data_IF_867180004892
#
_entry.id   IF_867180004892
#
_cell.length_a   1.000
_cell.length_b   1.000
_cell.length_c   1.000
_cell.angle_alpha   90.00
_cell.angle_beta   90.00
_cell.angle_gamma   90.00
#
_symmetry.space_group_name_H-M   'P 1'
#
loop_
_entity.id
_entity.type
_entity.pdbx_description
1 polymer ?
#
# COMPACT_ATOMS: atom_id res chain seq x y z
N UNK A 1 4.09 14.95 6.32
CA UNK A 1 4.64 13.67 5.38
C UNK A 1 3.44 12.66 5.84
N UNK A 2 3.09 11.63 5.57
CA UNK A 2 2.55 10.39 6.02
C UNK A 2 4.01 9.41 6.92
N UNK A 3 3.56 9.24 8.23
CA UNK A 3 4.61 8.06 8.72
C UNK A 3 4.44 6.77 8.54
N UNK A 4 5.71 5.80 8.43
CA UNK A 4 5.46 4.97 8.56
C UNK A 4 4.40 3.82 9.42
N UNK A 5 4.42 4.21 10.68
CA UNK A 5 3.59 4.05 11.50
C UNK A 5 2.12 4.19 10.95
N UNK A 6 1.49 5.04 10.73
CA UNK A 6 0.61 5.65 10.13
C UNK A 6 -0.10 4.56 9.06
N UNK A 7 0.53 4.94 7.95
CA UNK A 7 0.46 3.50 6.88
C UNK A 7 0.13 2.57 7.07
N UNK A 8 1.24 1.97 8.33
CA UNK A 8 0.70 0.27 8.93
C UNK A 8 -0.71 0.29 9.62
N UNK A 9 -0.75 1.37 10.47
CA UNK A 9 -2.30 1.37 10.90
C UNK A 9 -3.65 1.58 10.16
N UNK A 10 -3.14 2.42 9.43
CA UNK A 10 -4.25 2.82 8.08
C UNK A 10 -4.24 1.16 7.24
N UNK A 11 -3.22 0.47 7.03
CA UNK A 11 -3.37 -0.56 6.50
C UNK A 11 -4.30 -1.93 6.95
N UNK A 12 -3.74 -1.80 8.35
CA UNK A 12 -5.08 -2.67 9.15
C UNK A 12 -6.29 -2.17 9.72
N UNK A 13 -6.74 -0.87 8.85
CA UNK A 13 -8.20 -0.25 9.26
C UNK A 13 -7.97 0.20 10.44
N UNK A 14 -7.18 1.12 11.25
CA UNK A 14 -6.94 1.32 11.71
C UNK A 14 -7.25 2.99 12.28
N UNK A 15 -7.26 3.71 13.12
CA UNK A 15 -7.05 5.28 12.79
C UNK A 15 -5.77 5.51 12.58
N UNK A 16 -5.52 6.32 11.89
CA UNK A 16 -4.24 7.29 12.15
C UNK A 16 -3.97 8.35 12.58
N UNK A 17 -3.21 8.70 12.91
CA UNK A 17 -3.15 10.21 13.76
C UNK A 17 -3.09 11.17 12.71
N UNK A 18 -2.35 11.01 11.59
CA UNK A 18 -2.09 11.98 10.22
C UNK A 18 -3.36 11.48 9.57
N UNK A 19 -4.05 12.35 8.41
CA UNK A 19 -5.20 12.23 8.09
C UNK A 19 -4.21 11.74 6.07
N UNK A 20 -3.82 10.74 5.91
CA UNK A 20 -3.55 9.76 5.07
C UNK A 20 -4.00 8.68 4.07
N UNK A 21 -5.01 8.89 4.78
CA UNK A 21 -6.45 7.79 4.03
C UNK A 21 -7.14 8.90 3.37
N UNK A 22 -7.71 8.55 1.95
CA UNK A 22 -8.71 8.84 1.26
C UNK A 22 -10.15 8.02 2.19
N UNK A 23 -11.18 8.83 2.47
CA UNK A 23 -11.99 8.51 3.04
C UNK A 23 -13.53 8.00 1.86
N UNK A 24 -13.20 7.57 0.84
CA UNK A 24 -13.86 6.92 -0.42
C UNK A 24 -12.83 5.81 -0.72
N UNK A 25 -11.83 5.75 -0.07
CA UNK A 25 -10.94 3.88 -0.29
C UNK A 25 -11.19 3.47 0.89
N UNK A 26 -11.28 1.94 0.77
CA UNK A 26 -11.12 0.92 2.05
C UNK A 26 -10.17 0.89 2.12
N UNK A 27 -9.08 0.95 3.24
CA UNK A 27 -7.64 0.78 3.21
C UNK A 27 -7.38 -0.29 4.06
N UNK A 28 -8.29 -0.93 4.19
CA UNK A 28 -8.31 -2.23 5.27
C UNK A 28 -7.97 -3.93 4.10
N UNK A 29 -6.54 -4.08 4.03
CA UNK A 29 -6.13 -5.12 3.05
C UNK A 29 -6.44 -6.28 4.02
N UNK A 30 -6.76 -7.01 2.19
CA UNK A 30 -6.93 -8.57 2.45
C UNK A 30 -5.72 -9.19 3.10
N UNK A 31 -5.50 -10.64 3.71
CA UNK A 31 -4.65 -11.64 3.51
C UNK A 31 -3.61 -11.24 2.79
N UNK A 32 -4.22 -11.87 1.29
CA UNK A 32 -3.29 -11.65 0.04
C UNK A 32 -2.85 -10.55 -0.02
N UNK A 33 -3.43 -9.35 -0.38
CA UNK A 33 -2.63 -8.08 -0.36
C UNK A 33 -1.70 -7.75 0.70
N UNK A 34 -2.34 -8.10 2.01
CA UNK A 34 -1.37 -7.80 2.97
C UNK A 34 -0.34 -8.66 2.87
N UNK A 35 0.12 -9.64 2.77
CA UNK A 35 1.47 -10.53 2.00
C UNK A 35 2.03 -9.85 1.08
N UNK A 36 1.45 -9.34 0.00
CA UNK A 36 1.79 -8.40 -1.00
C UNK A 36 2.69 -6.93 -0.55
N UNK A 37 1.65 -6.36 0.05
CA UNK A 37 2.07 -5.28 0.84
C UNK A 37 3.40 -5.29 1.25
N UNK A 38 3.41 -6.48 2.53
CA UNK A 38 4.51 -7.24 3.34
C UNK A 38 5.86 -7.39 2.62
N UNK A 39 5.64 -8.21 1.56
CA UNK A 39 6.81 -8.60 0.15
C UNK A 39 7.46 -7.80 -0.30
N UNK A 40 6.54 -6.92 -0.38
CA UNK A 40 7.10 -5.36 -0.92
C UNK A 40 7.86 -4.51 -0.41
N UNK A 41 7.37 -4.16 0.98
CA UNK A 41 8.59 -3.63 2.03
C UNK A 41 9.66 -4.20 2.27
N UNK A 42 10.04 -6.02 2.13
CA UNK A 42 10.91 -6.66 2.02
C UNK A 42 11.93 -6.16 0.54
N UNK A 43 11.24 -6.38 -0.11
CA UNK A 43 11.63 -6.56 -1.81
C UNK A 43 12.04 -4.65 -2.33
N UNK A 44 11.66 -4.02 -2.03
CA UNK A 44 11.45 -2.62 -2.44
C UNK A 44 10.70 -2.15 -3.58
N UNK A 45 9.86 -2.97 -3.87
CA UNK A 45 8.66 -3.44 -4.90
C UNK A 45 7.73 -3.94 -5.07
N UNK A 46 6.95 -3.48 -5.16
CA UNK A 46 5.38 -3.88 -5.28
C UNK A 46 4.96 -4.66 -6.65
N UNK A 47 5.13 -6.00 -5.92
CA UNK A 47 4.53 -7.18 -7.35
C UNK A 47 3.08 -7.35 -7.43
N UNK A 48 2.40 -6.88 -8.57
CA UNK A 48 0.99 -6.61 -8.84
C UNK A 48 1.10 -8.33 -9.37
N UNK A 49 0.18 -9.09 -9.28
CA UNK A 49 -0.64 -10.39 -9.96
C UNK A 49 -1.34 -9.96 -10.74
N UNK A 50 -0.93 -10.46 -12.42
CA UNK A 50 -1.92 -10.69 -13.32
C UNK A 50 -3.25 -10.40 -13.18
N UNK A 51 -4.10 -11.34 -11.97
CA UNK A 51 -5.30 -11.22 -11.31
C UNK A 51 -5.88 -10.04 -11.25
N UNK A 52 -6.82 -9.33 -11.23
CA UNK A 52 -7.49 -7.94 -10.88
C UNK A 52 -7.18 -8.23 -9.16
N UNK A 53 -6.29 -7.16 -8.63
CA UNK A 53 -5.83 -6.42 -7.52
C UNK A 53 -6.96 -5.34 -7.41
N UNK A 54 -7.13 -5.27 -6.32
CA UNK A 54 -7.90 -3.86 -5.46
C UNK A 54 -6.86 -2.59 -6.04
N UNK A 55 -6.98 -1.79 -6.21
CA UNK A 55 -6.43 -0.84 -6.14
C UNK A 55 -5.76 0.18 -4.61
N UNK A 56 -5.79 -0.31 -3.63
CA UNK A 56 -5.94 -0.45 -2.13
C UNK A 56 -4.71 -0.41 -2.29
N UNK A 57 -4.11 -1.60 -2.50
CA UNK A 57 -2.57 -2.25 -1.86
C UNK A 57 -1.53 -1.44 -2.33
N UNK A 58 -2.08 -0.66 -3.93
CA UNK A 58 -1.25 -0.02 -4.42
C UNK A 58 -1.15 1.89 -4.00
N UNK A 59 -2.27 2.05 -3.36
CA UNK A 59 -2.48 3.63 -2.94
C UNK A 59 -1.78 2.98 -1.26
N UNK A 60 -1.91 2.17 -0.59
CA UNK A 60 -1.17 2.11 0.28
C UNK A 60 0.26 1.97 0.17
N UNK A 61 1.09 1.51 -0.42
CA UNK A 61 1.91 1.02 -1.24
C UNK A 61 2.78 2.52 -1.10
N UNK A 62 2.22 3.40 -2.24
CA UNK A 62 2.19 4.91 -2.48
C UNK A 62 2.77 5.45 -1.12
N UNK A 63 1.52 5.30 -0.46
CA UNK A 63 1.61 6.33 1.01
C UNK A 63 2.90 5.99 1.41
N UNK A 64 3.10 4.49 1.94
CA UNK A 64 4.32 3.85 2.45
C UNK A 64 5.58 4.43 2.02
N UNK A 65 5.96 4.14 0.26
CA UNK A 65 7.01 4.89 -0.30
C UNK A 65 7.28 6.51 -0.07
N UNK A 66 5.86 7.16 0.01
CA UNK A 66 6.06 8.62 0.55
C UNK A 66 6.35 9.19 1.93
N UNK A 67 6.56 7.65 2.77
CA UNK A 67 6.22 7.96 4.06
C UNK A 67 7.78 7.51 4.42
N UNK A 68 8.57 7.04 3.53
CA UNK A 68 9.98 6.66 3.51
C UNK A 68 10.47 7.54 2.73
N UNK A 69 10.37 8.26 1.89
CA UNK A 69 11.00 9.53 1.13
C UNK A 69 11.81 8.33 0.00
N UNK A 70 11.14 6.96 -0.38
CA UNK A 70 11.62 6.26 -1.51
C UNK A 70 10.42 5.78 -2.64
N UNK A 71 11.48 5.88 -3.69
CA UNK A 71 10.84 5.53 -5.44
C UNK A 71 10.22 4.48 -4.96
N UNK A 72 8.56 4.80 -5.80
CA UNK A 72 7.51 3.70 -5.50
C UNK A 72 8.08 2.84 -6.52
N UNK A 73 8.25 1.52 -6.72
CA UNK A 73 8.61 0.63 -7.70
C UNK A 73 7.07 0.02 -7.46
N UNK A 74 6.35 -0.53 -8.85
CA UNK A 74 5.53 -1.12 -8.52
C UNK A 74 5.65 -2.47 -9.92
N UNK A 75 5.86 -3.37 -10.07
CA UNK A 75 6.17 -4.33 -11.16
C UNK A 75 4.98 -5.60 -11.54
N UNK A 76 4.16 -5.35 -12.72
CA UNK A 76 2.89 -6.10 -13.09
C UNK A 76 2.14 -5.34 -12.74
N UNK A 77 0.69 -5.81 -12.92
CA UNK A 77 -0.58 -4.93 -13.54
C UNK A 77 -0.89 -5.64 -15.30
N UNK A 78 -2.04 -5.44 -15.47
CA UNK A 78 -2.03 -5.90 -16.91
C UNK A 78 -1.17 -4.80 -18.01
N UNK A 79 -0.78 -5.47 -19.23
CA UNK A 79 -0.20 -4.26 -19.98
C UNK A 79 -1.17 -3.56 -20.59
N UNK A 80 -1.29 -2.55 -19.93
CA UNK A 80 -2.08 -1.08 -20.55
C UNK A 80 -0.99 -0.82 -21.93
#
# INVERSE_FOLDING_TARGET
>A
MPNKDDVERLSRGRPTRARIGSRRIGHRLTQKERQLFEAAQRQGFLKIPVTSIRPNVVNVYRLWCAAEGRACIIKGGPLA
#
